data_IF_609540249192
#
_entry.id   IF_609540249192
#
_cell.length_a   1.000
_cell.length_b   1.000
_cell.length_c   1.000
_cell.angle_alpha   90.00
_cell.angle_beta   90.00
_cell.angle_gamma   90.00
#
_symmetry.space_group_name_H-M   'P 1'
#
loop_
_entity.id
_entity.type
_entity.pdbx_description
1 polymer ?
#
# COMPACT_ATOMS: atom_id res chain seq x y z
N UNK A 1 -47.18 -3.78 -38.74
CA UNK A 1 -45.74 -3.95 -38.72
C UNK A 1 -45.33 -3.60 -37.17
N UNK A 2 -45.19 -4.76 -36.93
CA UNK A 2 -44.68 -4.90 -35.41
C UNK A 2 -43.10 -4.79 -35.49
N UNK A 3 -42.79 -4.00 -34.46
CA UNK A 3 -41.40 -3.55 -33.66
C UNK A 3 -40.72 -4.46 -33.09
N UNK A 4 -39.89 -5.16 -33.89
CA UNK A 4 -38.66 -6.14 -32.99
C UNK A 4 -37.95 -5.32 -31.71
N UNK A 5 -38.30 -6.00 -30.73
CA UNK A 5 -37.70 -5.38 -29.75
C UNK A 5 -36.36 -6.38 -29.78
N UNK A 6 -34.78 -5.55 -30.09
CA UNK A 6 -33.62 -6.49 -30.22
C UNK A 6 -32.98 -6.54 -28.55
N UNK A 7 -32.82 -7.65 -28.50
CA UNK A 7 -32.53 -7.99 -26.29
C UNK A 7 -31.12 -7.78 -26.80
N UNK A 8 -30.32 -7.18 -26.00
CA UNK A 8 -28.95 -7.29 -25.67
C UNK A 8 -27.86 -8.76 -25.32
N UNK A 9 -27.66 -9.12 -26.40
CA UNK A 9 -26.59 -10.17 -25.91
C UNK A 9 -25.80 -9.92 -25.42
N UNK A 10 -26.12 -10.04 -23.82
CA UNK A 10 -24.55 -10.13 -22.91
C UNK A 10 -24.20 -11.30 -22.79
N UNK A 11 -23.73 -11.74 -23.52
CA UNK A 11 -22.60 -12.61 -23.22
C UNK A 11 -22.47 -13.00 -21.72
N UNK A 12 -22.47 -13.86 -20.88
CA UNK A 12 -21.72 -14.22 -19.75
C UNK A 12 -20.71 -14.57 -19.65
N UNK A 13 -20.29 -13.23 -19.24
CA UNK A 13 -18.53 -13.52 -18.68
C UNK A 13 -19.05 -14.67 -17.65
N UNK A 14 -18.09 -15.57 -18.24
CA UNK A 14 -17.75 -17.05 -16.52
C UNK A 14 -17.51 -15.59 -15.07
N UNK A 15 -17.95 -15.94 -14.57
CA UNK A 15 -18.22 -14.87 -13.00
C UNK A 15 -16.99 -15.94 -12.06
N UNK A 16 -16.68 -16.58 -12.51
CA UNK A 16 -16.04 -17.37 -11.55
C UNK A 16 -14.90 -16.55 -11.43
N UNK A 17 -14.86 -15.93 -10.15
CA UNK A 17 -14.02 -15.15 -9.82
C UNK A 17 -12.31 -16.00 -9.39
N UNK A 18 -11.21 -15.43 -9.98
CA UNK A 18 -10.46 -16.19 -10.09
C UNK A 18 -9.72 -16.44 -8.74
N UNK A 19 -9.70 -17.93 -8.46
CA UNK A 19 -9.24 -18.82 -7.08
C UNK A 19 -7.75 -18.10 -6.70
N UNK A 20 -7.27 -16.79 -5.95
CA UNK A 20 -6.37 -16.36 -5.77
C UNK A 20 -5.75 -17.24 -4.46
N UNK A 21 -4.11 -17.67 -4.56
CA UNK A 21 -3.38 -18.19 -3.69
C UNK A 21 -3.32 -16.95 -2.39
N UNK A 22 -3.73 -17.39 -1.10
CA UNK A 22 -3.51 -16.94 -0.13
C UNK A 22 -2.23 -16.02 0.19
N UNK A 23 -2.38 -14.56 0.47
CA UNK A 23 -1.34 -13.64 0.03
C UNK A 23 -0.60 -13.71 1.67
N UNK A 24 0.75 -14.48 2.04
CA UNK A 24 1.55 -14.52 2.59
C UNK A 24 2.41 -12.79 3.07
N UNK A 25 3.17 -12.74 4.20
CA UNK A 25 4.16 -11.57 4.51
C UNK A 25 4.73 -11.05 3.37
N UNK A 26 5.55 -11.75 2.74
CA UNK A 26 6.63 -11.36 1.49
C UNK A 26 5.42 -10.66 0.73
N UNK A 27 4.32 -11.18 0.02
CA UNK A 27 3.31 -10.54 -0.76
C UNK A 27 2.85 -9.22 -0.68
N UNK A 28 2.67 -9.49 0.84
CA UNK A 28 2.09 -7.80 1.18
C UNK A 28 3.36 -6.88 1.16
N UNK A 29 4.70 -7.02 1.70
CA UNK A 29 5.41 -6.16 1.63
C UNK A 29 5.63 -5.87 0.03
N UNK A 30 5.60 -6.67 -1.10
CA UNK A 30 5.93 -6.98 -2.49
C UNK A 30 5.16 -5.64 -2.87
N UNK A 31 3.52 -5.89 -2.47
CA UNK A 31 2.47 -4.79 -2.69
C UNK A 31 2.91 -3.87 -2.17
N UNK A 32 3.05 -3.24 -1.29
CA UNK A 32 3.80 -1.87 -0.81
C UNK A 32 4.84 -1.17 -1.76
N UNK A 33 6.27 -2.48 -1.93
CA UNK A 33 7.24 -2.04 -2.47
C UNK A 33 6.89 -1.87 -4.19
N UNK A 34 5.86 -2.54 -4.95
CA UNK A 34 5.76 -2.06 -5.74
C UNK A 34 4.77 -0.93 -6.03
N UNK A 35 3.38 -0.58 -5.41
CA UNK A 35 3.30 0.32 -5.41
C UNK A 35 4.24 2.17 -4.77
N UNK A 36 5.18 1.75 -3.95
CA UNK A 36 6.17 2.64 -3.36
C UNK A 36 7.09 2.99 -4.74
N UNK A 37 7.42 2.19 -5.54
CA UNK A 37 8.14 2.13 -7.19
C UNK A 37 6.99 3.01 -8.13
N UNK A 38 5.94 2.76 -8.11
CA UNK A 38 5.00 3.41 -8.74
C UNK A 38 4.87 4.45 -8.50
N UNK A 39 4.71 5.16 -7.13
CA UNK A 39 4.74 6.69 -6.69
C UNK A 39 6.40 7.15 -7.04
N UNK A 40 7.11 6.54 -6.74
CA UNK A 40 8.56 7.09 -7.14
C UNK A 40 8.62 7.57 -8.87
N UNK A 41 8.26 7.02 -9.75
CA UNK A 41 7.99 7.11 -10.73
C UNK A 41 7.22 8.28 -11.49
N UNK A 42 6.07 8.37 -10.33
CA UNK A 42 5.58 9.58 -10.57
C UNK A 42 6.23 10.78 -10.33
N UNK A 43 6.52 10.75 -9.39
CA UNK A 43 7.17 12.07 -8.51
C UNK A 43 8.95 12.44 -9.14
N UNK A 44 9.56 11.24 -10.01
CA UNK A 44 10.35 11.49 -11.14
C UNK A 44 10.42 12.34 -12.46
N UNK A 45 8.87 12.23 -12.52
CA UNK A 45 8.21 12.65 -13.91
C UNK A 45 7.32 14.19 -13.21
N UNK A 46 7.43 14.56 -11.84
CA UNK A 46 6.89 15.79 -11.48
C UNK A 46 5.23 15.41 -11.39
N UNK A 47 4.89 14.25 -11.31
CA UNK A 47 3.11 14.04 -11.09
C UNK A 47 2.89 13.68 -9.88
N UNK A 48 2.32 14.91 -9.39
CA UNK A 48 1.42 14.52 -8.47
C UNK A 48 0.12 13.65 -8.24
N UNK A 49 -0.34 12.71 -7.39
CA UNK A 49 -1.03 11.70 -7.88
C UNK A 49 -2.23 12.33 -6.70
N UNK A 50 -2.19 12.82 -5.89
CA UNK A 50 -3.34 13.63 -5.08
C UNK A 50 -4.42 13.06 -4.58
N UNK A 51 -4.66 11.52 -5.08
CA UNK A 51 -5.61 10.77 -4.65
C UNK A 51 -4.92 9.04 -4.38
N UNK A 52 -4.11 9.03 -4.10
CA UNK A 52 -3.45 7.64 -3.91
C UNK A 52 -4.21 6.83 -2.57
N UNK A 53 -4.74 6.04 -2.86
CA UNK A 53 -5.64 4.82 -1.89
C UNK A 53 -5.14 3.64 -2.43
N UNK A 54 -5.61 2.42 -1.25
CA UNK A 54 -5.28 0.75 -1.98
C UNK A 54 -6.33 0.65 -2.70
N UNK A 55 -7.95 1.39 -3.10
CA UNK A 55 -8.83 0.89 -3.95
C UNK A 55 -8.30 1.73 -5.58
N UNK A 56 -7.67 2.73 -5.35
CA UNK A 56 -6.67 3.48 -6.93
C UNK A 56 -5.75 2.32 -7.20
N UNK A 57 -5.38 1.19 -6.44
CA UNK A 57 -4.17 0.61 -6.77
C UNK A 57 -5.26 -1.01 -7.21
N UNK A 58 -5.01 -1.26 -8.72
CA UNK A 58 -5.07 -2.21 -9.84
C UNK A 58 -4.22 -3.93 -9.25
N UNK A 59 -4.52 -4.69 -9.26
CA UNK A 59 -4.17 -6.02 -9.29
C UNK A 59 -4.26 -7.26 -10.22
N UNK A 60 -3.67 -7.40 -11.12
CA UNK A 60 -3.58 -8.46 -11.90
C UNK A 60 -3.56 -9.70 -11.41
N UNK A 61 -3.58 -10.75 -12.39
CA UNK A 61 -3.83 -12.17 -12.17
C UNK A 61 -2.38 -12.54 -11.51
N UNK A 62 -1.29 -11.66 -12.03
CA UNK A 62 0.50 -12.41 -11.38
C UNK A 62 0.43 -11.78 -10.36
N UNK A 63 -0.41 -10.79 -9.66
CA UNK A 63 -0.27 -10.18 -8.11
C UNK A 63 0.77 -8.69 -8.44
N UNK A 64 0.68 -8.37 -9.81
CA UNK A 64 1.21 -7.20 -9.68
C UNK A 64 0.49 -6.21 -9.69
N UNK A 65 0.49 -4.73 -8.87
CA UNK A 65 -0.10 -3.56 -8.52
C UNK A 65 0.59 -2.81 -9.89
N UNK A 66 -0.27 -1.72 -9.63
CA UNK A 66 -0.13 -0.36 -10.48
C UNK A 66 -1.18 0.17 -10.19
N UNK A 67 -0.33 1.97 -9.99
CA UNK A 67 -1.15 2.86 -9.55
C UNK A 67 -2.16 3.40 -10.19
N UNK A 68 -3.28 3.41 -10.22
CA UNK A 68 -4.57 3.79 -11.29
C UNK A 68 -4.97 5.78 -10.64
N UNK A 69 -5.67 6.08 -11.44
CA UNK A 69 -6.22 7.72 -11.14
C UNK A 69 -5.19 8.71 -10.52
N UNK A 70 -4.01 9.08 -11.27
CA UNK A 70 -2.93 10.18 -10.71
C UNK A 70 -3.40 10.93 -11.72
N UNK A 71 -2.89 12.07 -10.84
CA UNK A 71 -2.86 13.62 -11.48
C UNK A 71 -4.00 13.87 -11.63
N UNK A 72 -4.85 13.86 -10.80
CA UNK A 72 -5.86 14.48 -10.32
C UNK A 72 -5.88 15.63 -9.43
N UNK A 73 -4.95 15.78 -8.84
CA UNK A 73 -4.60 17.56 -8.37
C UNK A 73 -4.62 18.27 -9.17
N UNK A 74 -4.16 18.30 -10.23
CA UNK A 74 -4.50 19.05 -11.46
C UNK A 74 -5.73 19.95 -11.57
N UNK A 75 -6.61 18.83 -11.94
CA UNK A 75 -8.19 18.99 -12.13
C UNK A 75 -8.96 19.94 -10.79
N UNK A 76 -8.42 19.77 -9.56
CA UNK A 76 -9.35 20.14 -8.74
C UNK A 76 -8.85 21.50 -8.30
N UNK A 77 -7.84 22.45 -8.87
CA UNK A 77 -7.72 23.43 -8.60
C UNK A 77 -9.10 24.78 -8.34
N UNK A 78 -10.07 24.47 -9.16
CA UNK A 78 -11.51 24.79 -8.66
C UNK A 78 -12.45 24.51 -8.02
N UNK A 79 -12.22 23.00 -7.27
CA UNK A 79 -12.89 22.41 -6.96
C UNK A 79 -12.90 22.38 -5.23
N UNK A 80 -13.50 22.59 -4.12
CA UNK A 80 -13.76 22.56 -2.97
C UNK A 80 -13.29 21.07 -2.51
N UNK A 81 -11.61 20.82 -1.91
CA UNK A 81 -10.99 19.65 -2.01
C UNK A 81 -11.51 19.08 -0.88
N UNK A 82 -12.52 18.22 -1.03
CA UNK A 82 -13.29 17.02 -0.23
C UNK A 82 -12.29 16.58 0.80
N UNK A 83 -12.20 16.92 2.22
CA UNK A 83 -11.45 15.92 2.97
C UNK A 83 -11.67 14.18 2.64
N UNK A 84 -10.63 13.13 2.40
CA UNK A 84 -10.27 12.29 2.68
C UNK A 84 -9.23 11.44 3.50
N UNK A 85 -9.36 10.60 3.91
CA UNK A 85 -8.79 10.09 4.96
C UNK A 85 -7.57 9.64 4.85
N UNK A 86 -7.00 9.41 3.59
CA UNK A 86 -5.69 9.45 3.23
C UNK A 86 -4.60 11.07 2.82
N UNK A 87 -5.50 12.15 2.72
CA UNK A 87 -5.09 13.15 2.73
C UNK A 87 -4.49 13.25 3.73
N UNK A 88 -3.24 14.54 3.41
CA UNK A 88 -2.42 15.09 4.41
C UNK A 88 -2.95 15.97 5.16
N UNK A 89 -2.07 16.43 6.30
CA UNK A 89 -2.92 17.79 7.11
C UNK A 89 -2.67 19.18 5.92
N UNK A 90 -1.90 18.99 5.51
CA UNK A 90 -1.72 20.37 4.41
C UNK A 90 -2.73 20.51 3.62
N UNK A 91 -3.05 19.09 2.73
CA UNK A 91 -4.22 19.25 2.01
C UNK A 91 -5.70 19.26 2.42
N UNK A 92 -5.45 18.35 3.64
CA UNK A 92 -7.01 18.99 4.26
C UNK A 92 -7.04 20.45 4.04
N UNK A 93 -6.96 21.12 4.83
CA UNK A 93 -6.25 22.62 5.65
C UNK A 93 -6.46 23.47 4.37
N UNK A 94 -5.42 23.44 3.57
CA UNK A 94 -4.63 24.52 3.07
C UNK A 94 -4.71 24.20 1.49
N UNK A 95 -5.25 22.72 0.78
CA UNK A 95 -5.67 22.39 -0.39
C UNK A 95 -4.32 22.02 -1.03
N UNK A 96 -3.55 22.28 -0.63
CA UNK A 96 -1.73 22.05 -0.76
C UNK A 96 -1.62 20.31 -1.32
N UNK A 97 -1.50 20.10 -2.65
CA UNK A 97 -0.73 18.74 -3.00
C UNK A 97 0.46 19.09 -3.58
N UNK A 98 1.37 18.18 -2.95
CA UNK A 98 2.52 18.05 -3.30
C UNK A 98 2.83 16.61 -3.19
N UNK A 99 3.94 15.87 -3.72
CA UNK A 99 5.23 14.72 -3.39
C UNK A 99 5.17 14.44 -1.89
N UNK A 100 5.36 15.32 -1.03
CA UNK A 100 5.19 14.62 0.15
C UNK A 100 3.99 14.71 0.66
N UNK A 101 3.00 15.11 0.31
CA UNK A 101 1.26 14.86 0.69
C UNK A 101 0.58 13.57 -0.10
N UNK A 102 1.82 13.16 -0.92
CA UNK A 102 1.61 11.82 -1.66
C UNK A 102 2.16 10.66 -0.64
N UNK A 103 3.36 10.91 -0.18
CA UNK A 103 3.93 10.10 0.59
C UNK A 103 3.06 10.03 2.49
N UNK A 104 2.68 11.00 2.33
CA UNK A 104 1.29 10.38 3.40
C UNK A 104 0.54 9.75 3.16
N UNK A 105 -0.11 9.73 1.82
CA UNK A 105 -1.51 8.87 1.58
C UNK A 105 -0.99 7.40 1.65
N UNK A 106 0.72 7.29 0.74
CA UNK A 106 1.32 6.06 1.04
C UNK A 106 1.67 5.36 2.13
N UNK A 107 1.98 6.38 3.47
CA UNK A 107 1.57 5.70 4.43
C UNK A 107 0.08 5.07 5.34
N UNK A 108 -0.43 5.96 5.16
CA UNK A 108 -2.06 5.49 5.11
C UNK A 108 -1.95 4.04 4.08
N UNK A 109 -1.99 3.55 2.78
CA UNK A 109 -2.24 2.72 2.00
C UNK A 109 -1.11 1.40 2.87
N UNK A 110 0.10 1.68 2.94
CA UNK A 110 1.16 0.55 3.77
C UNK A 110 -0.13 0.41 5.23
N UNK A 111 -0.75 1.07 5.69
CA UNK A 111 -1.55 0.73 7.03
C UNK A 111 -2.25 -0.29 6.47
N UNK A 112 -3.33 0.11 5.07
CA UNK A 112 -4.31 -0.50 4.80
C UNK A 112 -4.01 -1.92 4.60
N UNK A 113 -3.06 -1.93 3.93
CA UNK A 113 -2.03 -3.23 3.31
C UNK A 113 -2.04 -3.98 4.61
N UNK A 114 -1.17 -3.53 5.38
CA UNK A 114 -0.92 -4.33 6.89
C UNK A 114 -1.86 -4.46 7.76
N UNK A 115 -2.82 -3.91 7.69
CA UNK A 115 -4.29 -4.56 8.10
C UNK A 115 -5.16 -4.94 7.33
N UNK A 116 -5.03 -5.85 6.09
CA UNK A 116 -5.25 -6.77 5.45
C UNK A 116 -7.02 -5.92 5.07
N UNK A 117 -6.79 -4.60 4.52
CA UNK A 117 -7.94 -4.15 4.03
C UNK A 117 -8.95 -3.38 5.21
N UNK A 118 -8.53 -2.97 6.27
CA UNK A 118 -8.48 -2.07 7.29
C UNK A 118 -8.77 -0.88 7.35
N UNK A 119 -9.98 -0.26 7.78
CA UNK A 119 -10.71 1.52 7.22
C UNK A 119 -9.69 1.98 8.08
N UNK A 120 -9.04 2.92 7.07
CA UNK A 120 -8.01 3.91 7.89
C UNK A 120 -8.84 4.79 9.25
N UNK A 121 -8.24 5.03 10.22
CA UNK A 121 -8.75 5.65 11.21
C UNK A 121 -10.30 5.32 11.82
N UNK A 122 -10.00 3.97 12.05
CA UNK A 122 -11.46 3.28 12.17
C UNK A 122 -12.53 3.80 13.85
N UNK A 123 -11.97 4.56 14.59
CA UNK A 123 -12.40 4.55 15.48
C UNK A 123 -12.85 6.54 15.33
N UNK A 124 -12.44 6.81 14.04
CA UNK A 124 -12.93 8.23 14.11
C UNK A 124 -13.60 8.70 12.96
N UNK A 125 -14.40 9.65 13.01
CA UNK A 125 -15.53 10.36 11.82
C UNK A 125 -14.47 11.30 11.29
N UNK A 126 -14.96 11.14 9.59
CA UNK A 126 -14.08 12.04 8.61
C UNK A 126 -13.50 13.15 8.83
N UNK A 127 -15.11 13.98 9.80
CA UNK A 127 -14.80 15.07 9.66
C UNK A 127 -13.63 15.87 11.22
N UNK A 128 -13.11 14.90 11.83
CA UNK A 128 -12.40 14.77 13.36
C UNK A 128 -11.01 14.15 12.89
N UNK A 129 -10.69 13.35 11.74
CA UNK A 129 -9.52 13.22 11.72
C UNK A 129 -8.37 14.17 11.69
N UNK A 130 -9.03 15.34 11.06
CA UNK A 130 -8.23 16.73 10.57
C UNK A 130 -7.18 16.92 12.05
N UNK A 131 -8.44 17.22 13.42
CA UNK A 131 -8.29 17.59 14.43
C UNK A 131 -7.48 17.20 15.14
N UNK A 132 -7.74 15.59 15.33
CA UNK A 132 -6.87 14.18 15.57
C UNK A 132 -5.30 14.83 15.47
N UNK A 133 -5.12 14.53 13.87
CA UNK A 133 -3.74 14.80 13.64
C UNK A 133 -3.23 15.71 14.16
N UNK A 134 -4.21 17.33 14.28
CA UNK A 134 -3.53 18.50 14.47
C UNK A 134 -2.95 18.51 16.12
N UNK A 135 -3.78 17.27 17.14
CA UNK A 135 -2.90 17.02 18.72
C UNK A 135 -1.90 16.05 18.44
N UNK A 136 -1.94 15.08 17.38
CA UNK A 136 -0.51 14.99 17.32
C UNK A 136 -0.58 13.17 17.08
N UNK A 137 -2.19 12.72 17.24
CA UNK A 137 -2.49 11.50 17.14
C UNK A 137 -1.84 10.86 15.28
N UNK A 138 -1.23 9.70 15.73
CA UNK A 138 -0.96 8.87 14.33
C UNK A 138 -1.68 7.53 14.56
N UNK A 139 -1.75 6.61 13.37
CA UNK A 139 -2.23 5.48 13.78
C UNK A 139 -1.45 4.32 14.43
N UNK A 140 -2.49 3.62 15.37
CA UNK A 140 -1.70 2.10 16.07
C UNK A 140 -0.95 1.85 15.34
N UNK A 141 -0.25 0.82 15.21
CA UNK A 141 0.57 -0.51 14.89
C UNK A 141 -0.37 -1.58 14.20
N UNK A 142 -0.93 -2.17 12.97
CA UNK A 142 -1.20 -3.30 13.00
C UNK A 142 -0.97 -4.37 13.87
N UNK A 143 -1.82 -5.26 14.55
CA UNK A 143 -1.41 -6.27 15.25
C UNK A 143 0.12 -7.35 14.49
N UNK A 144 -0.21 -7.79 13.62
CA UNK A 144 0.55 -8.30 12.85
C UNK A 144 1.80 -7.64 12.58
N UNK A 145 1.90 -6.20 12.19
CA UNK A 145 2.95 -5.25 11.34
C UNK A 145 4.48 -5.17 12.30
N UNK A 146 5.22 -6.23 11.23
CA UNK A 146 6.96 -5.70 12.02
C UNK A 146 6.87 -4.08 12.25
N UNK A 147 8.20 -4.01 13.03
CA UNK A 147 8.36 -2.50 13.78
C UNK A 147 9.12 -1.79 12.69
N UNK A 148 9.49 -2.44 11.65
CA UNK A 148 10.36 -1.63 10.92
C UNK A 148 9.27 -1.14 9.38
N UNK A 149 8.22 -1.59 9.60
CA UNK A 149 7.03 -1.39 8.45
C UNK A 149 6.78 -0.13 9.28
N UNK A 150 5.96 -0.47 10.19
CA UNK A 150 5.57 0.98 11.18
C UNK A 150 6.32 1.91 11.16
N UNK A 151 7.61 1.69 11.27
CA UNK A 151 8.95 3.15 11.07
C UNK A 151 8.79 3.73 10.24
N UNK A 152 8.58 2.96 8.84
CA UNK A 152 8.18 3.68 7.49
C UNK A 152 7.12 4.54 7.71
N UNK A 153 5.69 3.73 8.04
CA UNK A 153 4.42 4.44 7.88
C UNK A 153 4.53 6.04 9.23
N UNK A 154 5.25 5.48 10.48
CA UNK A 154 5.51 7.05 10.77
C UNK A 154 6.36 7.98 10.63
N UNK A 155 7.30 7.81 10.31
CA UNK A 155 7.73 8.57 9.00
C UNK A 155 7.31 9.25 7.94
N UNK A 156 6.25 8.44 7.44
CA UNK A 156 5.19 9.34 6.34
C UNK A 156 4.62 10.42 7.10
N UNK A 157 3.88 10.06 8.47
CA UNK A 157 3.29 10.63 9.17
C UNK A 157 4.12 11.99 10.02
N UNK A 158 5.31 12.21 9.29
CA UNK A 158 5.61 13.30 10.07
C UNK A 158 4.73 14.98 10.04
N UNK A 159 4.42 15.76 10.69
CA UNK A 159 3.94 17.06 10.56
C UNK A 159 4.00 17.77 9.20
N UNK A 160 5.19 18.12 9.34
CA UNK A 160 6.40 18.60 8.40
C UNK A 160 6.13 17.85 7.38
N UNK A 161 6.06 18.63 6.07
CA UNK A 161 5.92 17.16 5.03
C UNK A 161 7.49 17.11 4.35
N UNK A 162 8.52 18.06 4.94
CA UNK A 162 9.60 18.02 4.18
C UNK A 162 10.82 17.48 4.99
N UNK A 163 9.94 16.71 6.48
CA UNK A 163 10.62 15.66 7.82
C UNK A 163 10.20 14.25 7.01
N UNK A 164 9.18 14.05 6.00
CA UNK A 164 8.87 12.76 5.81
C UNK A 164 9.90 12.24 5.32
N UNK A 165 9.96 11.29 5.28
CA UNK A 165 10.89 9.85 4.33
C UNK A 165 10.71 10.10 3.21
N UNK A 166 11.93 10.19 2.56
CA UNK A 166 11.49 10.70 0.60
C UNK A 166 11.02 9.09 0.45
N UNK A 167 10.38 9.43 -0.86
CA UNK A 167 9.94 8.16 -1.95
C UNK A 167 10.91 7.33 -1.68
N UNK A 168 12.05 7.34 -2.46
CA UNK A 168 13.49 6.91 -2.89
C UNK A 168 13.66 6.18 -1.65
N UNK A 169 13.41 7.01 0.12
CA UNK A 169 14.10 6.37 0.97
C UNK A 169 13.67 5.29 1.58
N UNK A 170 11.82 5.32 1.00
CA UNK A 170 10.66 4.54 1.21
C UNK A 170 11.06 3.02 0.22
N UNK A 171 11.41 2.97 -1.02
CA UNK A 171 11.72 2.05 -1.88
C UNK A 171 12.90 1.13 -0.81
N UNK A 172 13.82 1.83 -0.83
CA UNK A 172 15.46 1.40 -0.22
C UNK A 172 15.06 0.66 1.07
N UNK A 173 14.06 1.39 1.56
CA UNK A 173 13.74 0.18 3.63
C UNK A 173 12.82 -0.88 3.24
N UNK A 174 11.95 -0.71 2.20
CA UNK A 174 10.87 -1.51 1.79
C UNK A 174 11.57 -2.85 0.76
N UNK A 175 12.84 -2.46 0.20
CA UNK A 175 13.25 -3.50 -0.38
C UNK A 175 14.09 -4.36 0.26
N UNK A 176 15.21 -3.48 1.04
CA UNK A 176 15.48 -4.04 2.56
C UNK A 176 14.29 -5.26 3.25
N UNK A 177 13.87 -4.96 3.59
CA UNK A 177 12.62 -5.44 4.30
C UNK A 177 12.40 -6.91 3.88
N UNK A 178 11.94 -6.64 2.78
CA UNK A 178 11.46 -8.05 1.59
C UNK A 178 12.59 -8.86 1.53
N UNK A 179 13.82 -8.00 1.10
CA UNK A 179 14.78 -9.05 1.67
C UNK A 179 15.24 -10.05 2.54
N UNK A 180 15.22 -9.46 3.58
CA UNK A 180 15.39 -9.68 4.96
C UNK A 180 14.50 -11.18 5.33
N UNK A 181 13.03 -10.73 4.69
CA UNK A 181 11.94 -11.67 5.13
C UNK A 181 12.01 -12.91 4.77
N UNK A 182 12.52 -12.69 3.41
CA UNK A 182 12.89 -13.93 2.30
C UNK A 182 14.24 -14.94 2.91
N UNK A 183 14.75 -14.20 3.04
CA UNK A 183 16.29 -14.79 3.68
C UNK A 183 15.71 -15.75 5.03
N UNK A 184 14.82 -15.15 5.82
CA UNK A 184 14.73 -15.38 7.13
C UNK A 184 13.52 -16.89 7.02
N UNK A 185 12.60 -16.89 5.93
CA UNK A 185 11.77 -18.13 5.29
C UNK A 185 12.89 -18.91 4.96
N UNK A 186 13.75 -18.73 4.18
CA UNK A 186 14.29 -19.41 3.44
C UNK A 186 15.32 -20.20 4.27
N UNK A 187 16.03 -20.04 5.63
CA UNK A 187 16.34 -20.49 6.73
C UNK A 187 15.78 -21.14 7.96
N UNK A 188 14.35 -20.97 7.88
CA UNK A 188 13.57 -21.95 8.44
C UNK A 188 12.87 -23.28 7.81
N UNK A 189 12.90 -22.85 6.32
CA UNK A 189 12.86 -23.66 5.15
C UNK A 189 13.72 -24.85 5.58
N UNK A 190 15.04 -24.57 5.31
CA UNK A 190 16.34 -25.62 5.41
C UNK A 190 16.24 -26.59 6.92
N UNK A 191 15.70 -25.49 7.79
CA UNK A 191 15.93 -26.72 8.93
C UNK A 191 14.95 -27.35 8.60
N UNK A 192 13.84 -27.76 8.23
CA UNK A 192 13.07 -28.97 7.54
C UNK A 192 13.82 -29.73 6.56
N UNK A 193 15.36 -29.60 6.39
CA UNK A 193 15.98 -30.77 5.33
C UNK A 193 16.75 -31.00 5.73
N UNK A 194 16.24 -32.37 6.14
CA UNK A 194 16.63 -33.95 6.25
C UNK A 194 17.84 -34.05 7.68
N UNK A 195 17.15 -34.85 8.83
CA UNK A 195 17.59 -35.17 10.04
C UNK A 195 18.53 -36.82 9.20
N UNK A 196 18.32 -37.04 7.97
CA UNK A 196 18.59 -38.19 7.55
C UNK A 196 20.11 -38.10 7.07
N UNK A 197 20.54 -36.57 6.76
CA UNK A 197 22.01 -36.60 6.13
C UNK A 197 22.95 -36.69 7.16
N UNK A 198 22.63 -36.57 8.05
CA UNK A 198 23.70 -36.29 9.88
C UNK A 198 24.07 -37.62 9.66
N UNK A 199 23.18 -38.92 9.58
CA UNK A 199 23.31 -40.37 9.46
C UNK A 199 24.17 -40.99 9.17
N UNK A 200 25.06 -40.44 7.32
CA UNK A 200 25.63 -40.93 6.89
C UNK A 200 27.23 -40.64 7.24
N UNK A 201 27.51 -39.98 8.23
CA UNK A 201 28.81 -39.59 8.68
C UNK A 201 29.08 -40.39 9.81
N UNK A 202 28.15 -41.08 10.62
CA UNK A 202 28.55 -41.39 11.51
C UNK A 202 28.86 -43.19 11.79
N UNK A 203 29.48 -43.60 10.43
CA UNK A 203 29.55 -45.13 11.20
C UNK A 203 30.52 -45.51 9.49
N UNK A 204 32.20 -44.85 10.36
CA UNK A 204 33.14 -45.07 9.44
C UNK A 204 34.03 -45.38 10.81
N UNK A 205 33.85 -46.19 11.31
CA UNK A 205 34.94 -46.41 12.38
C UNK A 205 35.03 -48.20 12.34
#
# INVERSE_FOLDING_TARGET
MKRGQAQPTYMAYNTTKPQRAPVDEVGLINFALQIAKGMQFLASEKIIHGALCAHNVLLDEQNMCKVSDYGMAQTMFDKRIRPSRWNSPETTLDGVFSSEADVWSFGIVLWEIMSLGGRPYPDLELDDIGKEIANGYKMPRPPHCKNELYTIMSRCWERDGRNRLSIDGIVTNLDQILVQTQDSLNYLLLSDLDNDTYHAYSTVD
#
